data_IF_634449316551
#
_entry.id   IF_634449316551
#
_cell.length_a   1.000
_cell.length_b   1.000
_cell.length_c   1.000
_cell.angle_alpha   90.00
_cell.angle_beta   90.00
_cell.angle_gamma   90.00
#
_symmetry.space_group_name_H-M   'P 1'
#
loop_
_entity.id
_entity.type
_entity.pdbx_description
1 polymer ?
#
# COMPACT_ATOMS: atom_id res chain seq x y z
N UNK A 1 -20.21 -5.96 -13.09
CA UNK A 1 -19.69 -5.34 -11.30
C UNK A 1 -18.59 -4.39 -12.11
N UNK A 2 -18.69 -3.18 -11.93
CA UNK A 2 -18.10 -2.26 -12.31
C UNK A 2 -16.99 -2.14 -11.35
N UNK A 3 -15.27 -1.95 -11.49
CA UNK A 3 -14.76 -1.39 -10.69
C UNK A 3 -14.51 -0.50 -10.94
N UNK A 4 -15.18 0.53 -9.41
CA UNK A 4 -14.77 1.99 -9.66
C UNK A 4 -13.16 2.10 -10.00
N UNK A 5 -13.00 3.15 -10.96
CA UNK A 5 -11.55 3.49 -11.22
C UNK A 5 -11.26 4.38 -10.07
N UNK A 6 -10.64 3.85 -8.78
CA UNK A 6 -10.54 4.47 -7.96
C UNK A 6 -9.06 5.06 -8.05
N UNK A 7 -9.42 6.73 -8.47
CA UNK A 7 -8.36 7.15 -8.64
C UNK A 7 -7.38 7.18 -7.28
N UNK A 8 -5.76 6.70 -7.59
CA UNK A 8 -4.74 6.76 -7.02
C UNK A 8 -4.32 7.98 -7.02
N UNK A 9 -4.23 8.63 -5.66
CA UNK A 9 -3.23 10.19 -5.35
C UNK A 9 -1.58 9.41 -6.09
N UNK A 10 -1.40 10.63 -6.27
CA UNK A 10 0.96 10.52 -6.19
C UNK A 10 1.54 9.50 -4.54
N UNK A 11 0.84 9.70 -4.12
CA UNK A 11 1.11 9.16 -2.79
C UNK A 11 1.19 7.73 -2.64
N UNK A 12 -0.39 7.92 -2.76
CA UNK A 12 -0.71 6.03 -2.55
C UNK A 12 -0.11 4.99 -3.48
N UNK A 13 0.06 5.99 -4.60
CA UNK A 13 0.51 5.38 -6.04
C UNK A 13 1.96 5.18 -5.80
N UNK A 14 3.10 5.33 -5.22
CA UNK A 14 4.31 5.80 -5.07
C UNK A 14 4.30 4.53 -3.85
N UNK A 15 3.49 4.66 -2.76
CA UNK A 15 3.54 3.44 -2.02
C UNK A 15 3.07 2.12 -2.20
N UNK A 16 1.81 2.13 -3.13
CA UNK A 16 1.49 0.83 -3.76
C UNK A 16 3.09 0.22 -4.12
N UNK A 17 3.43 0.80 -4.98
CA UNK A 17 4.99 0.95 -5.81
C UNK A 17 6.17 0.07 -5.02
N UNK A 18 6.24 0.90 -3.83
CA UNK A 18 7.54 0.37 -3.10
C UNK A 18 7.34 -1.06 -2.31
N UNK A 19 5.98 -1.12 -1.81
CA UNK A 19 5.44 -2.86 -1.23
C UNK A 19 5.47 -3.61 -2.35
N UNK A 20 4.98 -2.95 -3.92
CA UNK A 20 5.08 -4.28 -4.91
C UNK A 20 6.80 -4.43 -5.22
N UNK A 21 7.85 -3.59 -4.84
CA UNK A 21 9.10 -4.11 -4.87
C UNK A 21 9.31 -4.61 -4.09
N UNK A 22 8.81 -5.20 -2.45
CA UNK A 22 9.25 -5.95 -1.60
C UNK A 22 10.08 -4.90 -0.47
N UNK A 23 10.33 -4.02 -0.87
CA UNK A 23 11.10 -2.70 -0.21
C UNK A 23 10.38 -2.38 1.43
N UNK A 24 8.89 -2.68 1.17
CA UNK A 24 8.38 -2.59 2.59
C UNK A 24 8.09 -3.43 3.37
N UNK A 25 8.41 -2.72 4.72
CA UNK A 25 7.57 -3.25 5.59
C UNK A 25 6.84 -3.12 6.58
N UNK A 26 5.74 -3.70 7.11
CA UNK A 26 4.55 -3.11 7.71
C UNK A 26 4.29 -3.70 9.41
N UNK A 27 3.66 -3.04 10.36
CA UNK A 27 3.52 -3.57 11.43
C UNK A 27 1.89 -4.18 11.69
N UNK A 28 2.62 -5.91 12.32
CA UNK A 28 1.17 -6.29 12.88
C UNK A 28 0.14 -5.83 13.71
N UNK A 29 -0.71 -4.57 13.77
CA UNK A 29 -1.61 -4.28 14.48
C UNK A 29 -2.83 -4.08 13.45
N UNK A 30 -4.09 -3.45 14.20
CA UNK A 30 -5.40 -2.69 13.70
C UNK A 30 -5.11 -1.34 12.59
N UNK A 31 -4.03 -0.37 13.05
CA UNK A 31 -3.52 0.75 12.60
C UNK A 31 -2.53 0.33 12.59
N UNK A 32 -1.60 0.25 10.80
CA UNK A 32 -0.51 -0.23 10.76
C UNK A 32 0.53 0.57 10.53
N UNK A 33 1.89 0.58 10.72
CA UNK A 33 2.74 1.88 10.34
C UNK A 33 3.58 0.88 9.18
N UNK A 34 3.43 1.63 8.15
CA UNK A 34 4.62 1.09 7.13
C UNK A 34 6.06 1.55 7.12
N UNK A 35 7.15 1.05 6.93
CA UNK A 35 8.65 1.21 6.81
C UNK A 35 8.92 0.73 5.31
N UNK A 36 9.27 1.73 4.52
CA UNK A 36 10.06 1.86 3.25
C UNK A 36 11.53 1.74 3.49
N UNK A 37 12.14 0.94 3.02
CA UNK A 37 14.04 0.93 2.89
C UNK A 37 14.38 0.83 5.12
N UNK A 38 13.45 0.74 5.57
CA UNK A 38 13.66 0.53 7.47
C UNK A 38 13.57 1.95 7.89
N UNK A 39 13.07 2.81 6.96
CA UNK A 39 12.61 4.23 7.43
C UNK A 39 11.03 4.52 7.45
N UNK A 40 10.53 4.87 8.59
CA UNK A 40 8.83 5.03 9.11
C UNK A 40 8.40 5.87 7.87
N UNK A 41 7.95 5.46 7.23
CA UNK A 41 6.62 6.51 6.01
C UNK A 41 6.07 7.30 6.72
N UNK A 42 6.29 8.24 6.40
CA UNK A 42 5.48 9.44 7.03
C UNK A 42 4.23 9.63 6.39
N UNK A 43 3.49 9.11 5.77
CA UNK A 43 2.24 9.78 5.60
C UNK A 43 1.06 8.48 6.08
N UNK A 44 1.19 8.15 7.34
CA UNK A 44 0.51 6.86 8.21
C UNK A 44 -0.78 6.71 7.67
N UNK A 45 -1.65 7.66 7.58
CA UNK A 45 -2.95 7.89 7.04
C UNK A 45 -3.49 7.25 5.82
N UNK A 46 -2.06 7.75 4.46
CA UNK A 46 -2.08 6.92 3.42
C UNK A 46 -2.06 4.78 3.60
N UNK A 47 -1.32 5.16 4.56
CA UNK A 47 -0.81 3.53 5.07
C UNK A 47 -2.09 2.71 5.56
N UNK A 48 -3.07 3.07 6.64
CA UNK A 48 -4.10 3.21 6.97
C UNK A 48 -4.69 2.93 6.24
N UNK A 49 -5.00 3.98 5.06
CA UNK A 49 -6.28 3.54 4.16
C UNK A 49 -6.15 2.39 3.40
N UNK A 50 -4.72 2.59 2.79
CA UNK A 50 -4.77 1.24 1.80
C UNK A 50 -4.71 -0.68 2.88
N UNK A 51 -4.65 -0.34 3.86
CA UNK A 51 -4.43 -1.44 4.78
C UNK A 51 -5.91 -1.88 5.08
N UNK A 52 -6.77 -1.04 5.28
CA UNK A 52 -8.13 -0.96 4.89
C UNK A 52 -8.80 -1.61 4.08
N UNK A 53 -8.76 -0.93 2.89
CA UNK A 53 -9.11 -0.83 1.70
C UNK A 53 -8.68 -2.57 1.20
N UNK A 54 -7.64 -3.26 2.39
CA UNK A 54 -6.99 -4.50 1.67
C UNK A 54 -5.95 -4.78 0.33
N UNK A 55 -5.49 -3.83 0.25
CA UNK A 55 -4.66 -3.26 -0.99
C UNK A 55 -3.08 -3.57 -0.96
N UNK A 56 -2.99 -3.66 0.42
CA UNK A 56 -1.73 -4.38 1.40
C UNK A 56 -1.84 -4.96 2.77
N UNK A 57 -1.43 -5.84 2.81
CA UNK A 57 -1.16 -6.65 4.01
C UNK A 57 0.26 -7.07 4.46
N UNK A 58 0.15 -8.04 5.57
CA UNK A 58 1.73 -8.45 5.98
C UNK A 58 1.58 -10.11 5.61
N UNK A 59 2.70 -10.09 4.88
CA UNK A 59 2.92 -11.90 4.63
C UNK A 59 2.65 -12.53 5.45
N UNK A 60 3.22 -12.35 6.59
CA UNK A 60 3.02 -13.52 7.97
C UNK A 60 2.38 -12.58 8.69
N UNK A 61 1.63 -13.68 9.77
CA UNK A 61 0.71 -13.28 11.34
C UNK A 61 2.00 -12.90 12.09
N UNK A 62 2.64 -12.24 12.62
CA UNK A 62 2.93 -11.88 13.33
C UNK A 62 2.64 -11.24 14.86
N UNK A 63 3.50 -11.38 15.99
CA UNK A 63 3.06 -10.54 16.92
C UNK A 63 2.19 -9.32 17.08
N UNK A 64 1.22 -8.49 17.69
CA UNK A 64 0.62 -6.94 18.12
C UNK A 64 2.59 -5.96 17.99
N UNK A 65 2.75 -5.13 16.55
CA UNK A 65 3.67 -4.44 16.57
C UNK A 65 5.10 -5.05 16.25
N UNK A 66 5.23 -6.05 15.94
CA UNK A 66 5.94 -7.01 15.46
C UNK A 66 6.17 -6.31 13.66
N UNK A 67 7.35 -5.82 13.00
CA UNK A 67 7.59 -5.31 12.23
C UNK A 67 7.62 -7.24 11.00
N UNK A 68 6.83 -7.12 9.84
CA UNK A 68 6.85 -7.96 8.88
C UNK A 68 7.15 -7.32 7.57
N UNK A 69 7.95 -8.39 6.39
CA UNK A 69 7.64 -8.15 4.91
C UNK A 69 5.78 -7.40 4.41
N UNK A 70 5.91 -6.26 4.19
CA UNK A 70 4.23 -5.85 3.60
C UNK A 70 4.61 -6.79 2.38
N UNK A 71 3.19 -6.85 1.80
CA UNK A 71 3.10 -7.36 0.08
C UNK A 71 1.43 -6.58 -0.25
N UNK A 72 1.64 -6.24 -1.44
CA UNK A 72 0.74 -5.68 -2.51
C UNK A 72 -0.13 -6.84 -2.66
N UNK A 73 -1.55 -7.02 -2.07
CA UNK A 73 -2.66 -7.81 -2.56
C UNK A 73 -2.84 -7.48 -4.00
N UNK A 74 -3.76 -9.00 -4.56
CA UNK A 74 -4.46 -9.31 -5.88
C UNK A 74 -5.12 -7.74 -5.87
N UNK A 75 -6.04 -7.18 -5.43
CA UNK A 75 -6.92 -5.75 -5.40
C UNK A 75 -6.25 -4.82 -5.54
N UNK A 76 -4.80 -4.60 -4.83
CA UNK A 76 -3.81 -3.49 -4.88
C UNK A 76 -2.79 -3.56 -6.11
N UNK A 77 -3.33 -4.55 -6.39
CA UNK A 77 -2.31 -4.78 -7.62
C UNK A 77 -3.42 -4.68 -8.91
N UNK A 78 -4.43 -4.41 -9.12
CA UNK A 78 -5.10 -4.45 -10.03
C UNK A 78 -5.93 -2.84 -10.00
N UNK A 79 -5.81 -2.12 -8.70
CA UNK A 79 -6.33 -0.86 -8.65
C UNK A 79 -4.69 0.03 -9.22
N UNK A 80 -3.73 -0.04 -8.80
CA UNK A 80 -2.34 -0.03 -9.25
C UNK A 80 -2.16 -0.31 -10.58
N UNK A 81 -2.82 -0.68 -11.68
CA UNK A 81 -2.81 -1.33 -12.94
C UNK A 81 -3.93 -0.23 -13.60
N UNK A 82 -5.23 0.13 -12.61
CA UNK A 82 -6.35 0.68 -13.56
C UNK A 82 -5.86 1.95 -13.20
N UNK A 83 -5.10 2.17 -12.79
CA UNK A 83 -4.46 3.86 -12.11
C UNK A 83 -4.02 4.37 -13.34
N UNK A 84 -4.52 4.86 -14.65
CA UNK A 84 -4.03 5.31 -15.63
C UNK A 84 -2.83 6.44 -15.95
N UNK A 85 -2.26 6.07 -16.63
CA UNK A 85 -1.27 6.70 -16.60
C UNK A 85 -1.57 8.62 -16.53
N UNK A 86 -1.08 9.31 -15.06
CA UNK A 86 -1.69 10.96 -15.07
C UNK A 86 -1.69 11.36 -15.98
N UNK A 87 -3.11 11.66 -16.18
CA UNK A 87 -3.31 12.81 -17.74
C UNK A 87 -2.38 13.71 -18.07
N UNK A 88 -1.41 13.60 -19.25
CA UNK A 88 -0.19 14.50 -19.16
C UNK A 88 -0.76 15.82 -20.09
N UNK A 89 -1.47 16.83 -18.91
CA UNK A 89 -1.78 17.94 -19.25
C UNK A 89 -0.97 18.60 -20.46
N UNK A 90 -1.28 18.66 -21.59
CA UNK A 90 -0.49 19.72 -22.99
C UNK A 90 -0.21 20.50 -22.54
#
# INVERSE_FOLDING_TARGET
MSVGQEELNYRERATLRAVALGQAEITCSSEPDLFIDGLSCCDQSTVHRLARLGWIESTVSGKPGERVAAQITPLGRAVLGTAGVPGRAA
#
